data_IF_092788115390
#
_entry.id   IF_092788115390
#
_cell.length_a   1.000
_cell.length_b   1.000
_cell.length_c   1.000
_cell.angle_alpha   90.00
_cell.angle_beta   90.00
_cell.angle_gamma   90.00
#
_symmetry.space_group_name_H-M   'P 1'
#
loop_
_entity.id
_entity.type
_entity.pdbx_description
1 polymer ?
#
# COMPACT_ATOMS: atom_id res chain seq x y z
N UNK A 1 18.64 3.47 -18.86
CA UNK A 1 19.01 2.64 -18.51
C UNK A 1 18.24 2.18 -17.29
N UNK A 2 17.23 1.25 -17.84
CA UNK A 2 16.21 0.46 -16.63
C UNK A 2 16.87 -0.27 -15.74
N UNK A 3 17.05 -0.14 -14.51
CA UNK A 3 16.85 -1.04 -13.20
C UNK A 3 16.08 -1.41 -13.02
N UNK A 4 16.05 -2.98 -13.00
CA UNK A 4 14.83 -3.67 -12.53
C UNK A 4 14.88 -3.47 -10.25
N UNK A 5 14.12 -3.16 -9.97
CA UNK A 5 13.97 -2.87 -8.76
C UNK A 5 13.41 -4.06 -7.55
N UNK A 6 12.79 -4.80 -8.43
CA UNK A 6 12.37 -6.14 -7.34
C UNK A 6 13.36 -7.44 -8.02
N UNK A 7 13.09 -8.50 -7.24
CA UNK A 7 13.52 -9.95 -6.98
C UNK A 7 12.31 -10.86 -7.50
N UNK A 8 11.08 -10.26 -7.67
CA UNK A 8 9.70 -11.43 -7.63
C UNK A 8 8.77 -10.74 -8.83
N UNK A 9 8.49 -11.06 -9.51
CA UNK A 9 7.45 -10.09 -11.16
C UNK A 9 7.12 -11.35 -11.81
N UNK A 10 5.95 -11.31 -12.03
CA UNK A 10 5.40 -11.63 -12.94
C UNK A 10 5.95 -11.03 -14.86
N UNK A 11 5.51 -11.59 -15.97
CA UNK A 11 6.26 -11.25 -16.97
C UNK A 11 7.78 -11.02 -17.13
N UNK A 12 8.02 -10.00 -17.78
CA UNK A 12 9.68 -9.95 -18.00
C UNK A 12 10.65 -10.55 -18.62
N UNK A 13 9.80 -11.34 -19.46
CA UNK A 13 10.57 -12.90 -20.22
C UNK A 13 11.21 -12.49 -20.68
N UNK A 14 11.57 -11.24 -21.63
CA UNK A 14 12.89 -11.05 -22.61
C UNK A 14 13.44 -9.82 -21.98
N UNK A 15 14.10 -9.74 -20.95
CA UNK A 15 14.38 -8.85 -19.93
C UNK A 15 16.30 -10.08 -20.00
N UNK A 16 17.16 -9.37 -19.86
CA UNK A 16 18.73 -10.00 -20.13
C UNK A 16 19.70 -8.93 -18.90
N UNK A 17 20.33 -9.87 -18.28
CA UNK A 17 21.35 -9.06 -17.21
C UNK A 17 22.06 -8.26 -18.09
N UNK A 18 22.24 -6.64 -17.67
CA UNK A 18 23.01 -5.81 -18.02
C UNK A 18 24.85 -5.97 -18.52
N UNK A 19 24.92 -5.90 -19.97
CA UNK A 19 25.63 -5.91 -21.25
C UNK A 19 26.23 -7.39 -21.03
N UNK A 20 25.11 -8.28 -21.27
CA UNK A 20 24.81 -9.81 -21.54
C UNK A 20 23.75 -10.22 -22.37
N UNK A 21 24.14 -11.27 -22.94
CA UNK A 21 23.03 -11.89 -23.06
C UNK A 21 22.05 -13.32 -22.64
N UNK A 22 22.72 -13.18 -21.39
CA UNK A 22 21.58 -14.18 -20.30
C UNK A 22 20.40 -13.11 -19.70
N UNK A 23 19.49 -13.78 -19.94
CA UNK A 23 18.29 -13.97 -19.73
C UNK A 23 18.01 -13.74 -18.21
N UNK A 24 17.51 -12.55 -17.24
CA UNK A 24 17.03 -12.21 -15.82
C UNK A 24 16.59 -13.52 -15.62
N UNK A 25 15.67 -14.05 -15.82
CA UNK A 25 15.11 -15.56 -15.75
C UNK A 25 15.58 -16.71 -15.65
N UNK A 26 15.89 -17.30 -14.55
CA UNK A 26 14.89 -17.77 -13.40
C UNK A 26 15.72 -16.51 -12.40
N UNK A 27 16.15 -15.99 -12.14
CA UNK A 27 17.09 -15.06 -10.76
C UNK A 27 15.28 -13.90 -10.69
N UNK A 28 14.93 -13.60 -11.77
CA UNK A 28 13.53 -12.91 -11.14
C UNK A 28 12.22 -13.74 -11.46
N UNK A 29 11.59 -14.68 -10.08
CA UNK A 29 10.90 -15.34 -9.81
C UNK A 29 9.67 -14.98 -9.57
N UNK A 30 8.85 -15.80 -10.17
CA UNK A 30 7.28 -15.32 -10.42
C UNK A 30 6.50 -15.99 -8.99
N UNK A 31 7.00 -16.38 -8.23
CA UNK A 31 6.76 -17.37 -7.10
C UNK A 31 6.41 -16.70 -6.29
N UNK A 32 5.27 -16.29 -5.63
CA UNK A 32 5.06 -15.39 -4.54
C UNK A 32 5.30 -16.20 -2.37
N UNK A 33 5.03 -15.37 -2.17
CA UNK A 33 5.25 -15.76 -0.67
C UNK A 33 3.37 -16.10 -0.24
N UNK A 34 3.08 -16.67 0.37
CA UNK A 34 1.58 -17.10 0.73
C UNK A 34 1.96 -16.83 2.50
N UNK A 35 1.11 -16.24 3.21
CA UNK A 35 0.64 -16.13 4.38
C UNK A 35 -0.75 -16.20 4.80
N UNK A 36 -0.88 -17.07 5.71
CA UNK A 36 -1.99 -17.60 6.02
C UNK A 36 -2.63 -16.77 7.36
N UNK A 37 -3.63 -15.41 7.20
CA UNK A 37 -4.23 -14.90 8.60
C UNK A 37 -5.50 -15.99 8.97
N UNK A 38 -5.92 -16.25 9.67
CA UNK A 38 -6.96 -16.95 10.29
C UNK A 38 -8.01 -16.01 10.93
N UNK A 39 -8.75 -15.60 10.24
CA UNK A 39 -10.16 -14.58 10.88
C UNK A 39 -10.96 -14.78 12.14
N UNK A 40 -10.69 -16.06 12.54
CA UNK A 40 -11.60 -16.52 13.28
C UNK A 40 -10.83 -17.07 15.08
N UNK A 41 -9.10 -16.18 14.80
CA UNK A 41 -8.38 -16.36 15.89
C UNK A 41 -8.32 -14.75 17.00
N UNK A 42 -9.31 -14.11 15.91
CA UNK A 42 -9.13 -12.73 16.44
C UNK A 42 -10.62 -11.76 16.31
N UNK A 43 -11.39 -11.19 17.46
CA UNK A 43 -12.56 -10.32 16.93
C UNK A 43 -12.13 -9.20 16.43
N UNK A 44 -12.98 -9.06 15.35
CA UNK A 44 -12.77 -7.74 14.57
C UNK A 44 -13.57 -6.56 14.51
N UNK A 45 -12.93 -5.84 15.10
CA UNK A 45 -14.04 -4.26 14.97
C UNK A 45 -13.92 -3.58 14.03
N UNK A 46 -14.79 -2.64 13.28
CA UNK A 46 -15.00 -1.85 12.27
C UNK A 46 -14.30 -1.47 11.57
N UNK A 47 -12.85 -0.87 12.51
CA UNK A 47 -11.26 -0.44 12.47
C UNK A 47 -10.51 -1.31 12.14
N UNK A 48 -10.97 -2.53 11.96
CA UNK A 48 -9.91 -3.49 11.92
C UNK A 48 -9.48 -3.73 10.32
N UNK A 49 -8.59 -2.92 9.80
CA UNK A 49 -8.89 -2.87 7.83
C UNK A 49 -6.93 -3.87 7.40
N UNK A 50 -7.13 -4.68 6.75
CA UNK A 50 -5.94 -5.24 5.71
C UNK A 50 -5.66 -3.93 4.83
N UNK A 51 -4.67 -3.19 4.56
CA UNK A 51 -4.39 -2.26 3.87
C UNK A 51 -3.10 -2.82 3.17
N UNK A 52 -3.70 -2.78 1.84
CA UNK A 52 -2.82 -3.33 0.36
C UNK A 52 -2.50 -1.68 -0.27
N UNK A 53 -1.07 -1.85 -0.77
CA UNK A 53 -0.65 -0.82 -1.78
C UNK A 53 0.27 -1.11 -2.00
N UNK A 54 0.92 -0.06 -3.12
CA UNK A 54 1.81 0.13 -3.96
C UNK A 54 3.00 0.71 -3.54
N UNK A 55 4.12 0.44 -3.88
CA UNK A 55 5.52 0.68 -3.05
C UNK A 55 5.18 2.35 -3.29
N UNK A 56 4.96 2.76 -4.33
CA UNK A 56 4.44 4.68 -4.02
C UNK A 56 3.66 4.95 -2.66
N UNK A 57 3.14 4.29 -2.33
CA UNK A 57 2.64 4.03 -0.53
C UNK A 57 3.88 4.29 0.38
N UNK A 58 4.45 2.55 0.18
CA UNK A 58 5.25 2.09 1.06
C UNK A 58 6.66 2.66 1.20
N UNK A 59 7.19 3.50 -0.01
CA UNK A 59 8.60 4.09 -0.03
C UNK A 59 8.45 5.35 0.62
N UNK A 60 7.51 5.92 0.76
CA UNK A 60 7.22 7.32 1.91
C UNK A 60 6.82 7.32 3.08
N UNK A 61 5.77 6.01 3.70
CA UNK A 61 5.54 6.43 4.89
C UNK A 61 5.81 4.79 5.46
N UNK A 62 5.89 4.79 6.91
CA UNK A 62 6.13 3.42 6.92
C UNK A 62 4.32 2.95 8.21
N UNK A 63 4.50 1.64 8.15
CA UNK A 63 3.60 0.88 8.85
C UNK A 63 2.83 1.53 10.07
N UNK A 64 3.54 1.97 10.88
CA UNK A 64 3.04 2.91 11.67
C UNK A 64 2.24 4.26 11.44
N UNK A 65 2.94 5.27 10.84
CA UNK A 65 2.48 6.12 10.00
C UNK A 65 0.63 5.68 9.57
N UNK A 66 0.56 4.46 8.35
CA UNK A 66 -0.35 4.30 8.11
C UNK A 66 -1.48 3.80 9.35
N UNK A 67 -1.22 3.25 10.15
CA UNK A 67 -1.91 2.74 11.30
C UNK A 67 -2.28 3.95 11.83
N UNK A 68 -1.47 4.66 12.43
CA UNK A 68 -2.14 5.38 12.88
C UNK A 68 -3.46 6.88 12.19
N UNK A 69 -2.71 6.58 11.06
CA UNK A 69 -3.35 7.46 9.58
C UNK A 69 -4.68 6.47 10.02
N UNK A 70 -5.12 5.10 9.98
CA UNK A 70 -6.66 4.16 9.64
C UNK A 70 -7.18 4.67 11.52
N UNK A 71 -6.20 5.00 12.67
CA UNK A 71 -6.70 4.72 13.94
C UNK A 71 -8.27 6.73 13.46
N UNK A 72 -7.01 7.05 12.93
CA UNK A 72 -7.06 9.36 12.91
C UNK A 72 -8.36 9.08 11.99
N UNK A 73 -8.25 8.41 11.00
CA UNK A 73 -9.29 8.42 10.49
C UNK A 73 -10.70 7.75 10.75
N UNK A 74 -10.78 6.33 10.87
CA UNK A 74 -11.69 5.79 10.68
C UNK A 74 -12.83 6.17 12.20
N UNK A 75 -12.00 7.12 13.24
CA UNK A 75 -12.55 7.64 14.55
C UNK A 75 -12.76 8.61 14.39
N UNK A 76 -13.39 9.07 12.87
CA UNK A 76 -14.62 10.24 12.70
C UNK A 76 -15.48 9.74 11.85
N UNK A 77 -15.59 8.99 11.64
CA UNK A 77 -16.85 7.98 10.85
C UNK A 77 -17.34 7.25 12.12
N UNK A 78 -18.85 7.24 11.98
CA UNK A 78 -19.40 5.93 12.33
C UNK A 78 -19.25 4.37 11.49
N UNK A 79 -19.31 3.11 12.33
CA UNK A 79 -19.15 1.83 12.06
C UNK A 79 -19.62 1.69 10.50
N UNK A 80 -20.57 2.01 10.62
CA UNK A 80 -21.52 1.98 9.33
C UNK A 80 -21.72 2.94 7.93
N UNK A 81 -20.48 3.52 8.54
CA UNK A 81 -20.50 4.88 7.24
C UNK A 81 -20.32 3.87 5.77
N UNK A 82 -20.62 4.41 4.88
CA UNK A 82 -20.33 3.42 3.74
C UNK A 82 -19.22 4.40 3.08
N UNK A 83 -18.82 5.91 3.52
CA UNK A 83 -17.76 6.50 3.13
C UNK A 83 -16.28 6.18 3.70
N UNK A 84 -16.31 5.37 5.16
CA UNK A 84 -14.97 5.80 5.97
C UNK A 84 -13.93 4.94 5.33
N UNK A 85 -14.34 3.48 4.63
CA UNK A 85 -13.13 3.13 3.92
C UNK A 85 -12.49 3.64 2.55
N UNK A 86 -13.56 4.52 1.81
CA UNK A 86 -13.07 5.18 0.70
C UNK A 86 -12.57 6.51 1.46
N UNK A 87 -12.86 7.24 2.50
CA UNK A 87 -11.98 8.26 2.44
C UNK A 87 -10.58 8.13 3.56
N UNK A 88 -10.73 6.32 4.07
CA UNK A 88 -8.77 6.22 4.18
C UNK A 88 -8.04 5.77 3.28
N UNK A 89 -8.60 5.40 2.22
CA UNK A 89 -7.76 4.96 0.91
C UNK A 89 -7.49 6.47 0.52
N UNK A 90 -8.50 7.55 0.38
CA UNK A 90 -7.77 8.92 -0.16
C UNK A 90 -7.02 9.50 0.77
N UNK A 91 -7.08 9.40 1.95
CA UNK A 91 -6.27 10.01 2.89
C UNK A 91 -5.02 8.99 2.52
N UNK A 92 -4.70 8.15 2.74
CA UNK A 92 -3.23 7.01 2.38
C UNK A 92 -2.67 7.85 1.44
N UNK A 93 -3.31 7.74 0.12
CA UNK A 93 -3.26 8.25 -1.53
C UNK A 93 -2.10 9.71 -0.87
N UNK A 94 -3.22 10.75 -0.88
CA UNK A 94 -3.03 12.04 -0.59
C UNK A 94 -1.94 12.55 0.13
N UNK A 95 -1.78 11.15 1.46
CA UNK A 95 -0.99 11.50 2.16
C UNK A 95 0.73 11.20 1.83
N UNK A 96 0.43 10.23 1.64
CA UNK A 96 1.90 10.01 0.25
C UNK A 96 2.31 10.22 -0.76
N UNK A 97 1.18 10.88 -1.32
CA UNK A 97 1.59 11.89 -2.20
C UNK A 97 2.03 13.40 -1.68
N UNK A 98 1.47 13.81 -0.90
CA UNK A 98 1.64 15.30 -0.19
C UNK A 98 1.24 16.53 -0.92
N UNK A 99 1.91 17.54 -0.93
CA UNK A 99 1.79 18.91 -1.60
C UNK A 99 2.58 19.34 -2.74
N UNK A 100 2.30 19.12 -4.16
CA UNK A 100 3.16 20.25 -5.15
C UNK A 100 3.64 21.75 -5.01
N UNK A 101 5.12 21.24 -4.32
CA UNK A 101 6.31 22.35 -4.59
C UNK A 101 6.93 22.65 -6.22
N UNK A 102 7.80 23.47 -5.95
CA UNK A 102 8.81 24.02 -6.92
C UNK A 102 9.40 22.86 -7.51
N UNK A 103 9.96 21.64 -6.81
CA UNK A 103 10.48 20.26 -7.11
C UNK A 103 9.78 19.34 -6.65
N UNK A 104 8.98 18.87 -7.34
CA UNK A 104 7.87 18.02 -7.28
C UNK A 104 7.07 18.10 -5.85
N UNK A 105 7.03 16.82 -5.54
CA UNK A 105 6.19 16.44 -4.21
C UNK A 105 6.92 16.61 -2.98
N UNK A 106 6.07 17.13 -1.62
CA UNK A 106 6.49 17.57 -0.42
C UNK A 106 5.25 17.21 0.34
N UNK A 107 6.20 16.24 1.63
CA UNK A 107 5.32 15.60 3.13
C UNK A 107 5.14 16.76 3.75
N UNK A 108 4.57 17.19 5.08
CA UNK A 108 4.74 17.80 5.91
C UNK A 108 5.77 17.95 6.67
N UNK A 109 6.55 17.34 6.89
CA UNK A 109 7.86 17.16 7.41
C UNK A 109 9.11 17.24 6.60
N UNK A 110 8.51 17.99 5.01
CA UNK A 110 9.54 18.65 4.20
C UNK A 110 10.49 17.52 3.19
N UNK A 111 9.97 16.59 3.66
CA UNK A 111 10.59 15.32 3.34
C UNK A 111 10.40 14.93 1.96
N UNK A 112 10.49 14.13 0.34
CA UNK A 112 9.93 14.22 -0.37
C UNK A 112 8.55 13.44 -0.56
N UNK A 113 7.27 13.94 -1.11
CA UNK A 113 6.19 13.00 -1.08
C UNK A 113 6.32 12.02 -2.53
N UNK A 114 5.90 10.97 -2.64
CA UNK A 114 5.65 10.12 -3.70
C UNK A 114 5.67 10.61 -5.09
N UNK A 115 6.90 10.39 -5.64
CA UNK A 115 6.52 10.37 -7.21
C UNK A 115 5.88 9.60 -8.31
N UNK A 116 5.86 8.27 -7.50
CA UNK A 116 5.56 7.36 -8.34
C UNK A 116 3.57 6.99 -8.28
N UNK A 117 3.34 6.11 -9.22
CA UNK A 117 1.97 5.69 -9.28
C UNK A 117 1.37 5.23 -8.02
N UNK A 118 0.68 5.60 -7.06
CA UNK A 118 -0.08 4.84 -5.88
C UNK A 118 -1.26 4.72 -5.63
N UNK A 119 -1.80 3.33 -5.73
CA UNK A 119 -2.60 2.27 -5.33
C UNK A 119 -2.98 1.66 -4.24
N UNK A 120 -4.15 1.74 -3.32
CA UNK A 120 -4.26 1.77 -2.05
C UNK A 120 -5.53 0.71 -1.96
N UNK A 121 -5.56 -0.46 -1.50
CA UNK A 121 -6.60 -0.49 -1.14
C UNK A 121 -7.02 -1.07 0.70
N UNK A 122 -8.39 -0.61 0.91
CA UNK A 122 -9.09 -0.89 2.16
C UNK A 122 -9.82 -2.09 2.65
N UNK A 123 -9.48 -3.00 3.13
CA UNK A 123 -10.55 -3.96 3.14
C UNK A 123 -10.55 -4.56 4.68
N UNK A 124 -11.82 -4.25 4.91
CA UNK A 124 -12.39 -4.41 6.69
C UNK A 124 -12.29 -5.53 6.54
N UNK A 125 -11.63 -6.03 8.40
CA UNK A 125 -11.98 -7.29 8.26
C UNK A 125 -12.83 -7.84 9.57
N UNK A 126 -13.71 -6.80 10.21
CA UNK A 126 -15.18 -6.63 10.66
C UNK A 126 -16.23 -7.02 9.14
N UNK A 127 -17.26 -7.95 10.39
CA UNK A 127 -18.75 -8.52 8.96
C UNK A 127 -19.23 -7.95 9.10
N UNK A 128 -20.32 -7.81 7.63
CA UNK A 128 -21.33 -7.05 7.72
C UNK A 128 -22.16 -6.69 8.74
N UNK A 129 -22.29 -7.46 10.18
CA UNK A 129 -23.24 -7.96 11.11
C UNK A 129 -23.11 -8.09 12.31
N UNK A 130 -21.86 -7.34 12.61
CA UNK A 130 -21.44 -7.48 14.24
C UNK A 130 -21.41 -6.03 15.31
N UNK A 131 -22.45 -4.87 14.31
CA UNK A 131 -22.24 -3.46 14.39
C UNK A 131 -24.15 -2.70 14.44
N UNK A 132 -24.95 -3.79 15.93
CA UNK A 132 -25.97 -3.10 16.06
C UNK A 132 -25.84 -2.32 16.99
#
# INVERSE_FOLDING_TARGET
>A
MATIGVTRGLGDHNLKVCSSSLPIKPFLSCFPEVRVYDLTQYEHCPDDVLVLGTDGLWDVTSDCEVAATVDRVLSTYEPNDPSRYTALAQALVLGARGTPRDRGWRLPNNKLGSGDDISVFIIPLGGPGSYS
#
